data_IF_226815482130
#
_entry.id   IF_226815482130
#
_cell.length_a   1.000
_cell.length_b   1.000
_cell.length_c   1.000
_cell.angle_alpha   90.00
_cell.angle_beta   90.00
_cell.angle_gamma   90.00
#
_symmetry.space_group_name_H-M   'P 1'
#
loop_
_entity.id
_entity.type
_entity.pdbx_description
1 polymer ?
#
# COMPACT_ATOMS: atom_id res chain seq x y z
N UNK A 1 2.06 14.44 -9.96
CA UNK A 1 0.97 14.00 -10.96
C UNK A 1 -0.10 14.56 -10.65
N UNK A 2 -0.98 14.79 -10.03
CA UNK A 2 -2.51 15.87 -10.25
C UNK A 2 -2.21 16.94 -10.74
N UNK A 3 -1.06 17.77 -10.21
CA UNK A 3 -0.58 19.11 -10.49
C UNK A 3 -0.56 19.43 -11.41
N UNK A 4 0.47 18.33 -12.33
CA UNK A 4 0.84 17.87 -13.82
C UNK A 4 -0.10 18.19 -14.78
N UNK A 5 -0.97 17.44 -14.74
CA UNK A 5 -2.95 16.70 -14.96
C UNK A 5 -3.42 18.30 -15.22
N UNK A 6 -3.40 19.20 -13.84
CA UNK A 6 -4.09 19.99 -14.11
C UNK A 6 -3.94 21.28 -14.72
N UNK A 7 -2.28 21.20 -14.62
CA UNK A 7 -1.49 22.61 -15.54
C UNK A 7 -1.92 21.75 -16.81
N UNK A 8 -1.27 20.73 -17.08
CA UNK A 8 -1.58 20.40 -18.74
C UNK A 8 -3.01 20.50 -19.53
N UNK A 9 -4.22 20.42 -18.48
CA UNK A 9 -5.67 20.56 -18.48
C UNK A 9 -6.02 22.12 -18.81
N UNK A 10 -4.82 22.70 -17.84
CA UNK A 10 -5.91 24.61 -18.35
C UNK A 10 -4.81 25.08 -19.08
N UNK A 11 -4.03 24.58 -19.60
CA UNK A 11 -2.72 24.55 -21.16
C UNK A 11 -4.25 24.59 -22.38
N UNK A 12 -4.40 23.41 -22.02
CA UNK A 12 -5.97 22.92 -23.34
C UNK A 12 -6.77 24.01 -23.64
N UNK A 13 -7.19 24.41 -21.93
CA UNK A 13 -8.19 24.65 -22.21
C UNK A 13 -8.29 26.26 -22.72
N UNK A 14 -7.21 26.86 -22.14
CA UNK A 14 -6.75 28.19 -22.98
C UNK A 14 -6.08 28.25 -24.65
N UNK A 15 -5.52 26.83 -24.70
CA UNK A 15 -4.85 27.38 -25.98
C UNK A 15 -6.08 26.84 -27.23
N UNK A 16 -7.03 26.38 -26.90
CA UNK A 16 -8.20 25.40 -27.90
C UNK A 16 -6.85 24.10 -28.72
N UNK A 17 -7.71 24.05 -29.76
CA UNK A 17 -7.16 22.46 -30.29
C UNK A 17 -6.12 22.60 -30.93
N UNK A 18 -6.15 24.19 -31.20
CA UNK A 18 -4.57 24.16 -32.01
C UNK A 18 -3.22 23.76 -32.13
N UNK A 19 -3.13 23.48 -30.79
CA UNK A 19 -1.57 22.98 -30.34
C UNK A 19 -1.90 21.74 -29.60
N UNK A 20 -2.13 20.59 -29.51
CA UNK A 20 -3.05 19.40 -29.08
C UNK A 20 -1.68 18.38 -28.15
N UNK A 21 -0.41 18.54 -29.82
CA UNK A 21 0.67 17.55 -28.41
C UNK A 21 2.02 18.42 -27.74
N UNK A 22 1.83 19.69 -27.84
CA UNK A 22 2.63 20.33 -27.16
C UNK A 22 2.38 20.04 -25.25
N UNK A 23 1.41 20.51 -24.72
CA UNK A 23 0.86 19.98 -23.42
C UNK A 23 1.43 18.74 -23.23
N UNK A 24 0.45 17.64 -24.13
CA UNK A 24 0.45 16.29 -23.86
C UNK A 24 2.00 15.79 -23.88
N UNK A 25 3.23 16.14 -24.36
CA UNK A 25 4.33 16.08 -24.81
C UNK A 25 4.90 16.49 -23.23
N UNK A 26 4.82 17.38 -23.05
CA UNK A 26 5.15 18.33 -21.39
C UNK A 26 4.80 17.30 -20.39
N UNK A 27 3.61 17.18 -20.67
CA UNK A 27 2.77 16.19 -19.11
C UNK A 27 3.45 14.66 -19.45
N UNK A 28 3.56 14.45 -20.62
CA UNK A 28 4.37 12.90 -20.26
C UNK A 28 5.84 12.87 -19.65
N UNK A 29 6.39 13.86 -20.47
CA UNK A 29 8.08 14.29 -19.65
C UNK A 29 8.00 14.73 -17.96
N UNK A 30 7.09 15.39 -17.73
CA UNK A 30 6.50 15.94 -15.73
C UNK A 30 6.42 14.40 -15.56
N UNK A 31 5.19 14.25 -15.73
CA UNK A 31 4.83 12.24 -15.02
C UNK A 31 6.41 11.34 -15.13
N UNK A 32 6.50 11.23 -15.73
CA UNK A 32 7.90 10.37 -16.06
C UNK A 32 8.68 11.30 -14.99
N UNK A 33 9.24 12.37 -14.68
CA UNK A 33 10.24 13.25 -14.16
C UNK A 33 9.69 12.58 -12.45
N UNK A 34 8.47 12.71 -12.52
CA UNK A 34 7.58 12.65 -10.58
C UNK A 34 7.81 11.21 -10.39
N UNK A 35 7.40 10.25 -11.15
CA UNK A 35 7.08 8.59 -11.08
C UNK A 35 9.00 8.03 -10.98
N UNK A 36 9.43 8.66 -11.68
CA UNK A 36 10.88 8.17 -11.53
C UNK A 36 11.35 8.69 -10.21
N UNK A 37 11.31 9.65 -9.59
CA UNK A 37 11.99 10.23 -8.51
C UNK A 37 11.20 9.62 -7.46
N UNK A 38 9.86 9.66 -7.48
CA UNK A 38 8.58 8.86 -6.39
C UNK A 38 9.05 7.24 -6.21
N UNK A 39 9.82 6.67 -7.48
CA UNK A 39 9.99 5.35 -7.67
C UNK A 39 11.26 4.97 -6.69
N UNK A 40 11.89 5.69 -6.98
CA UNK A 40 13.44 5.97 -6.16
C UNK A 40 13.48 5.90 -4.92
N UNK A 41 12.42 6.76 -4.49
CA UNK A 41 12.30 7.18 -2.98
C UNK A 41 11.45 6.01 -2.34
N UNK A 42 10.66 5.59 -2.81
CA UNK A 42 9.78 4.49 -2.43
C UNK A 42 10.62 3.32 -2.69
N UNK A 43 11.26 2.74 -3.57
CA UNK A 43 12.24 1.65 -3.05
C UNK A 43 13.08 1.97 -2.33
N UNK A 44 13.62 2.95 -2.07
CA UNK A 44 14.56 2.88 -1.01
C UNK A 44 13.76 2.72 0.57
N UNK A 45 12.79 3.16 0.79
CA UNK A 45 12.31 2.94 2.22
C UNK A 45 11.74 1.84 2.11
N UNK A 46 11.29 1.12 0.91
CA UNK A 46 10.52 -0.50 0.92
C UNK A 46 11.83 -1.55 1.64
N UNK A 47 13.06 -0.97 0.91
CA UNK A 47 14.67 -1.83 0.97
C UNK A 47 14.13 -1.68 2.50
N UNK A 48 14.62 -0.36 3.36
CA UNK A 48 14.41 -0.19 4.90
C UNK A 48 13.38 -0.98 5.63
N UNK A 49 12.36 -1.01 5.25
CA UNK A 49 10.82 -1.61 5.98
C UNK A 49 11.29 -3.16 6.14
N UNK A 50 11.17 -3.39 4.70
CA UNK A 50 11.73 -5.18 4.68
C UNK A 50 12.86 -5.49 5.09
N UNK A 51 14.06 -5.02 5.22
CA UNK A 51 15.01 -5.56 5.94
C UNK A 51 15.03 -5.18 7.29
N UNK A 52 14.46 -4.50 7.95
CA UNK A 52 14.24 -4.30 9.51
C UNK A 52 12.98 -5.23 9.81
N UNK A 53 12.20 -5.22 8.89
CA UNK A 53 10.95 -6.35 9.75
C UNK A 53 11.43 -7.74 9.59
N UNK A 54 12.70 -8.24 8.57
CA UNK A 54 13.26 -9.64 8.79
C UNK A 54 14.27 -9.42 9.89
N UNK A 55 15.25 -8.44 10.50
CA UNK A 55 16.46 -8.15 11.16
C UNK A 55 15.18 -8.45 12.29
N UNK A 56 14.06 -8.12 12.48
CA UNK A 56 13.18 -7.86 13.66
C UNK A 56 12.84 -9.25 13.87
N UNK A 57 12.61 -9.89 12.74
CA UNK A 57 12.72 -11.64 13.07
C UNK A 57 13.53 -12.55 13.40
N UNK A 58 14.65 -12.61 13.18
CA UNK A 58 15.81 -12.55 13.58
C UNK A 58 16.21 -12.69 14.90
N UNK A 59 15.89 -11.18 15.41
CA UNK A 59 15.53 -10.57 16.90
C UNK A 59 14.62 -11.62 17.73
N UNK A 60 13.51 -11.82 17.19
CA UNK A 60 12.32 -12.25 17.83
C UNK A 60 12.83 -14.29 18.20
N UNK A 61 13.34 -14.76 16.75
CA UNK A 61 13.51 -16.20 16.99
C UNK A 61 15.06 -16.13 17.84
N UNK A 62 15.88 -15.60 18.25
CA UNK A 62 17.12 -15.48 19.16
C UNK A 62 16.56 -14.88 20.51
N UNK A 63 15.10 -14.35 20.91
CA UNK A 63 14.50 -14.07 21.97
C UNK A 63 13.86 -15.87 22.18
N UNK A 64 13.55 -16.35 21.57
CA UNK A 64 12.51 -17.41 21.40
C UNK A 64 13.74 -18.84 21.68
N UNK A 65 14.92 -18.54 21.68
CA UNK A 65 15.82 -19.57 21.17
C UNK A 65 16.32 -19.71 22.38
N UNK A 66 16.96 -18.90 23.25
CA UNK A 66 17.42 -18.21 24.77
C UNK A 66 18.54 -18.63 24.35
N UNK A 67 19.34 -19.36 25.41
CA UNK A 67 20.62 -20.15 25.27
C UNK A 67 21.20 -20.46 24.41
N UNK A 68 20.43 -21.60 23.37
CA UNK A 68 20.93 -21.65 22.42
C UNK A 68 21.65 -21.29 21.59
N UNK A 69 23.28 -21.47 21.73
CA UNK A 69 24.23 -20.83 20.62
C UNK A 69 23.79 -20.36 19.39
N UNK A 70 23.07 -18.94 18.65
CA UNK A 70 23.03 -18.93 17.32
C UNK A 70 24.16 -19.40 16.78
N UNK A 71 23.94 -20.70 15.76
CA UNK A 71 24.54 -21.16 14.81
C UNK A 71 23.86 -19.58 13.74
N UNK A 72 25.57 -19.02 13.29
CA UNK A 72 25.55 -17.73 12.51
C UNK A 72 24.10 -18.21 11.43
N UNK A 73 23.09 -17.47 11.50
CA UNK A 73 22.12 -17.69 10.05
C UNK A 73 22.21 -16.41 9.08
N UNK A 74 23.49 -16.89 8.45
CA UNK A 74 23.49 -15.84 7.34
C UNK A 74 22.13 -14.92 6.98
N UNK A 75 22.09 -13.99 6.84
CA UNK A 75 20.30 -12.97 6.93
C UNK A 75 20.23 -13.81 5.64
N UNK A 76 18.67 -14.06 5.67
CA UNK A 76 18.13 -15.70 4.66
C UNK A 76 18.11 -14.65 3.10
N UNK A 77 18.52 -15.50 2.29
CA UNK A 77 18.51 -15.10 0.96
C UNK A 77 16.80 -14.74 0.58
N UNK A 78 15.88 -15.00 1.24
CA UNK A 78 14.55 -14.27 1.41
C UNK A 78 14.57 -12.87 1.76
N UNK A 79 15.18 -11.91 2.03
CA UNK A 79 14.95 -10.89 2.95
C UNK A 79 15.33 -10.27 1.62
N UNK A 80 16.04 -10.32 0.66
CA UNK A 80 16.60 -10.28 -0.99
C UNK A 80 15.62 -10.63 -1.56
N UNK A 81 14.86 -11.58 -1.82
CA UNK A 81 13.60 -12.17 -2.46
C UNK A 81 12.76 -11.20 -2.24
N UNK A 82 12.25 -10.68 -0.95
CA UNK A 82 11.25 -9.85 -0.54
C UNK A 82 11.18 -8.22 -1.41
N UNK A 83 12.63 -8.16 -0.96
CA UNK A 83 12.94 -6.33 -1.59
C UNK A 83 13.10 -6.20 -3.04
N UNK A 84 13.17 -7.64 -3.53
CA UNK A 84 13.57 -7.23 -5.33
C UNK A 84 12.29 -7.61 -5.84
N UNK A 85 11.13 -8.20 -5.48
CA UNK A 85 9.54 -8.24 -5.31
C UNK A 85 9.43 -6.77 -5.09
N UNK A 86 9.23 -6.63 -4.70
CA UNK A 86 9.12 -5.21 -3.89
C UNK A 86 9.53 -3.72 -4.88
N UNK A 87 10.67 -3.61 -5.53
CA UNK A 87 11.34 -3.03 -6.14
C UNK A 87 10.27 -3.43 -7.52
N UNK A 88 10.07 -4.47 -8.23
CA UNK A 88 9.67 -4.49 -9.41
C UNK A 88 8.04 -4.57 -9.17
N UNK A 89 7.49 -4.27 -8.37
CA UNK A 89 5.93 -4.00 -7.78
C UNK A 89 5.76 -2.62 -8.07
N UNK A 90 6.88 -2.03 -7.03
CA UNK A 90 7.08 -0.52 -6.93
C UNK A 90 6.52 -0.08 -8.53
N UNK A 91 8.28 -0.30 -9.59
CA UNK A 91 8.34 0.21 -10.66
C UNK A 91 6.94 0.06 -11.44
N UNK A 92 6.41 -0.76 -11.45
CA UNK A 92 5.68 -1.45 -12.37
C UNK A 92 3.65 -0.47 -12.20
N UNK A 93 3.70 -0.26 -10.27
CA UNK A 93 2.50 0.64 -10.12
C UNK A 93 3.10 2.26 -10.31
N UNK A 94 4.11 2.72 -10.80
CA UNK A 94 4.59 3.89 -11.10
C UNK A 94 4.32 4.06 -12.24
N UNK A 95 4.51 2.72 -13.33
CA UNK A 95 4.19 3.32 -14.63
C UNK A 95 3.03 3.12 -14.70
N UNK A 96 2.28 2.03 -14.35
CA UNK A 96 0.71 2.37 -14.35
C UNK A 96 0.35 3.22 -13.84
N UNK A 97 0.77 4.40 -12.93
CA UNK A 97 0.05 5.30 -12.59
C UNK A 97 0.55 6.84 -13.39
N UNK A 98 1.46 6.48 -13.94
CA UNK A 98 1.90 7.61 -15.43
C UNK A 98 0.82 7.28 -16.44
N UNK A 99 0.30 5.79 -16.86
CA UNK A 99 -0.54 5.84 -17.83
C UNK A 99 -1.63 6.02 -17.47
N UNK A 100 -2.10 5.80 -16.39
CA UNK A 100 -3.49 6.14 -15.73
C UNK A 100 -3.74 7.58 -15.77
N UNK A 101 -2.58 8.45 -15.48
CA UNK A 101 -2.19 9.98 -15.39
C UNK A 101 -2.46 10.58 -16.64
N UNK A 102 -1.94 9.98 -17.64
CA UNK A 102 -2.03 10.72 -19.20
C UNK A 102 -3.69 10.08 -19.71
N UNK A 103 -4.28 8.91 -19.02
CA UNK A 103 -5.35 9.03 -19.58
C UNK A 103 -6.30 9.52 -19.04
N UNK A 104 -6.11 9.86 -18.13
CA UNK A 104 -7.42 11.11 -17.16
C UNK A 104 -7.11 12.69 -18.04
N UNK A 105 -6.09 12.54 -18.71
CA UNK A 105 -5.55 13.99 -19.71
C UNK A 105 -6.21 13.93 -20.88
N UNK A 106 -6.33 12.65 -21.66
CA UNK A 106 -6.94 12.30 -22.73
C UNK A 106 -8.27 12.64 -22.37
N UNK A 107 -8.70 11.99 -21.72
CA UNK A 107 -10.33 12.12 -21.61
C UNK A 107 -10.58 13.69 -21.40
N UNK A 108 -9.96 14.21 -20.55
CA UNK A 108 -10.45 16.01 -20.39
C UNK A 108 -10.53 16.36 -21.39
N UNK A 109 -9.24 15.93 -21.98
CA UNK A 109 -8.47 16.84 -23.81
C UNK A 109 -9.99 16.44 -24.24
N UNK A 110 -10.42 15.38 -24.64
CA UNK A 110 -11.23 14.79 -25.82
C UNK A 110 -13.03 15.55 -25.00
N UNK A 111 -12.85 15.87 -24.11
CA UNK A 111 -14.43 15.89 -23.30
C UNK A 111 -13.74 17.58 -23.91
N UNK A 112 -13.21 18.56 -23.57
CA UNK A 112 -12.72 20.15 -23.97
C UNK A 112 -13.04 20.13 -25.66
N UNK A 113 -12.23 18.70 -26.51
CA UNK A 113 -12.37 19.21 -27.74
C UNK A 113 -13.53 18.92 -28.12
N UNK A 114 -15.09 18.31 -27.77
CA UNK A 114 -16.07 18.39 -28.05
C UNK A 114 -16.83 19.48 -27.68
N UNK A 115 -16.61 20.08 -26.92
CA UNK A 115 -17.03 21.41 -26.09
C UNK A 115 -16.24 22.88 -27.34
N UNK A 116 -15.72 22.68 -28.52
CA UNK A 116 -14.39 23.60 -28.71
C UNK A 116 -14.90 25.01 -28.83
N UNK A 117 -16.74 24.67 -29.53
CA UNK A 117 -17.31 25.98 -29.97
C UNK A 117 -17.84 26.65 -28.60
N UNK A 118 -17.73 26.28 -27.73
CA UNK A 118 -18.29 26.87 -26.18
C UNK A 118 -17.40 27.63 -25.75
N UNK A 119 -17.89 28.59 -24.85
CA UNK A 119 -16.78 29.42 -24.21
C UNK A 119 -16.04 29.00 -23.27
N UNK A 120 -15.02 29.55 -22.82
CA UNK A 120 -13.62 29.48 -22.18
C UNK A 120 -14.34 28.92 -20.71
N UNK A 121 -15.13 29.40 -20.11
CA UNK A 121 -16.22 29.18 -18.80
C UNK A 121 -16.84 27.90 -19.30
N UNK A 122 -17.20 27.39 -20.30
CA UNK A 122 -18.11 26.28 -20.11
C UNK A 122 -16.88 25.26 -20.44
N UNK A 123 -16.15 25.69 -21.47
CA UNK A 123 -14.97 24.66 -21.30
C UNK A 123 -14.12 23.97 -20.26
N UNK A 124 -14.12 25.11 -19.06
CA UNK A 124 -13.59 24.66 -18.15
C UNK A 124 -14.12 24.27 -16.93
N UNK A 125 -15.83 24.23 -16.83
CA UNK A 125 -16.77 23.37 -16.24
C UNK A 125 -16.64 22.01 -16.67
N UNK A 126 -16.86 21.68 -17.93
CA UNK A 126 -16.59 20.00 -18.88
C UNK A 126 -15.17 19.95 -18.53
N UNK A 127 -14.56 20.41 -18.46
CA UNK A 127 -12.87 20.09 -17.94
C UNK A 127 -12.81 19.56 -16.35
N UNK A 128 -13.41 20.67 -15.46
CA UNK A 128 -13.07 20.33 -13.85
C UNK A 128 -14.37 19.24 -13.39
N UNK A 129 -15.72 18.77 -14.07
CA UNK A 129 -16.48 17.64 -14.33
C UNK A 129 -15.72 16.37 -14.39
N UNK A 130 -15.46 16.16 -15.63
CA UNK A 130 -14.49 14.97 -15.98
C UNK A 130 -13.52 14.75 -15.06
N UNK A 131 -12.84 15.78 -14.35
CA UNK A 131 -11.49 15.40 -13.67
C UNK A 131 -11.68 15.01 -12.23
N UNK A 132 -12.73 15.94 -11.85
CA UNK A 132 -13.52 15.52 -10.59
C UNK A 132 -13.87 13.76 -10.49
N UNK A 133 -14.53 13.36 -11.61
CA UNK A 133 -14.90 12.28 -11.74
C UNK A 133 -13.57 11.22 -11.80
N UNK A 134 -12.92 11.63 -12.47
CA UNK A 134 -11.45 10.37 -12.38
C UNK A 134 -10.92 10.36 -11.70
N UNK A 135 -10.58 11.42 -10.44
CA UNK A 135 -10.31 11.39 -9.53
C UNK A 135 -10.59 11.40 -7.85
N UNK A 136 -12.09 11.21 -7.84
CA UNK A 136 -12.48 10.75 -6.90
C UNK A 136 -11.71 10.28 -6.08
N UNK A 137 -11.30 8.92 -6.46
CA UNK A 137 -10.43 8.07 -5.85
C UNK A 137 -9.05 7.91 -5.98
N UNK A 138 -8.57 8.91 -6.56
CA UNK A 138 -7.09 9.67 -6.76
C UNK A 138 -7.20 9.05 -8.12
N UNK A 139 -5.67 9.38 -8.68
CA UNK A 139 -5.36 8.10 -10.06
C UNK A 139 -5.44 6.98 -9.77
N UNK A 140 -6.35 6.12 -10.24
CA UNK A 140 -5.98 5.19 -10.28
C UNK A 140 -4.90 3.96 -10.65
N UNK A 141 -3.99 4.10 -9.62
CA UNK A 141 -2.73 3.42 -10.03
C UNK A 141 -2.86 2.28 -10.77
N UNK A 142 -3.58 0.81 -10.06
CA UNK A 142 -3.69 -0.30 -9.67
C UNK A 142 -5.03 -0.41 -10.11
N UNK A 143 -5.69 -1.85 -10.80
CA UNK A 143 -6.61 -2.82 -10.78
C UNK A 143 -6.27 -3.90 -10.33
N UNK A 144 -7.04 -4.37 -9.47
CA UNK A 144 -6.61 -5.75 -8.98
C UNK A 144 -7.52 -6.91 -9.71
N UNK A 145 -7.24 -8.14 -9.20
CA UNK A 145 -8.23 -9.04 -10.31
C UNK A 145 -9.31 -9.32 -9.67
N UNK A 146 -10.19 -8.86 -8.61
CA UNK A 146 -11.96 -8.85 -8.29
C UNK A 146 -12.30 -6.95 -8.80
N UNK A 147 -11.32 -6.49 -9.77
CA UNK A 147 -12.00 -5.06 -9.77
C UNK A 147 -11.67 -4.11 -9.24
N UNK A 148 -11.15 -3.77 -8.05
CA UNK A 148 -11.38 -2.67 -7.59
C UNK A 148 -9.95 -1.93 -7.68
N UNK A 149 -10.38 -0.77 -7.59
CA UNK A 149 -9.22 0.41 -8.01
C UNK A 149 -8.71 0.83 -7.38
N UNK A 150 -6.84 0.43 -7.04
CA UNK A 150 -6.44 1.18 -6.05
C UNK A 150 -5.08 2.85 -6.63
N UNK A 151 -5.68 2.95 -5.36
CA UNK A 151 -4.41 4.45 -5.25
C UNK A 151 -3.17 4.29 -5.23
N UNK A 152 -2.28 4.66 -5.89
CA UNK A 152 -0.87 4.44 -5.80
C UNK A 152 -0.62 4.42 -4.13
N UNK A 153 -0.83 5.33 -3.51
CA UNK A 153 -0.40 5.23 -2.00
C UNK A 153 -0.69 3.63 -1.00
N UNK A 154 -2.01 3.73 -1.80
CA UNK A 154 -3.34 2.82 -0.76
C UNK A 154 -2.04 1.29 -0.97
N UNK A 155 -1.87 1.35 -2.70
CA UNK A 155 -1.60 -0.04 -2.82
C UNK A 155 0.36 -0.09 -2.14
N UNK A 156 0.80 0.59 -2.38
CA UNK A 156 2.23 0.58 -2.22
C UNK A 156 1.87 0.02 -0.42
N UNK A 157 1.42 1.14 0.29
CA UNK A 157 1.03 0.54 2.24
C UNK A 157 0.84 -1.03 2.07
N UNK A 158 -0.18 -1.19 1.71
CA UNK A 158 -0.32 -2.57 1.41
C UNK A 158 0.59 -3.73 0.72
N UNK A 159 1.58 -3.29 0.22
CA UNK A 159 2.21 -3.77 -0.57
C UNK A 159 3.30 -4.22 0.64
N UNK A 160 3.90 -3.34 0.69
CA UNK A 160 5.32 -2.89 1.57
C UNK A 160 5.23 -3.72 3.06
N UNK A 161 3.81 -3.22 3.77
CA UNK A 161 3.41 -4.17 4.76
C UNK A 161 3.18 -5.57 4.62
N UNK A 162 2.80 -6.23 3.21
CA UNK A 162 2.81 -7.35 2.92
C UNK A 162 4.26 -8.07 3.12
N UNK A 163 4.91 -7.24 2.50
CA UNK A 163 6.43 -8.10 1.86
C UNK A 163 6.94 -7.99 3.50
N UNK A 164 6.96 -6.95 4.23
CA UNK A 164 7.43 -6.88 5.58
C UNK A 164 6.99 -8.04 6.40
N UNK A 165 6.40 -8.40 6.66
CA UNK A 165 5.62 -9.33 7.17
C UNK A 165 5.88 -10.86 6.84
N UNK A 166 6.05 -10.77 5.70
CA UNK A 166 6.46 -12.16 4.87
C UNK A 166 8.15 -12.58 5.48
N UNK A 167 8.42 -11.06 5.32
CA UNK A 167 10.27 -11.34 4.95
C UNK A 167 10.80 -11.40 7.04
N UNK A 168 9.69 -11.13 7.83
CA UNK A 168 10.19 -11.20 9.24
C UNK A 168 9.71 -12.57 9.26
N UNK A 169 8.51 -13.37 9.13
CA UNK A 169 8.41 -14.69 9.10
C UNK A 169 9.10 -15.84 8.50
N UNK A 170 9.40 -15.60 7.15
CA UNK A 170 10.85 -15.89 6.50
C UNK A 170 11.97 -16.26 7.42
N UNK A 171 12.63 -14.91 7.78
CA UNK A 171 13.28 -14.66 8.77
C UNK A 171 13.73 -15.80 10.32
N UNK A 172 12.49 -15.33 11.07
CA UNK A 172 11.95 -15.80 12.01
C UNK A 172 12.31 -17.81 11.92
N UNK A 173 11.41 -18.15 10.78
CA UNK A 173 11.36 -19.98 10.33
C UNK A 173 12.96 -20.44 10.41
N UNK A 174 13.65 -19.36 9.29
CA UNK A 174 14.55 -19.74 8.74
C UNK A 174 15.87 -19.75 10.10
N UNK A 175 15.22 -18.71 10.53
CA UNK A 175 16.20 -19.12 11.93
C UNK A 175 15.86 -20.71 13.29
N UNK A 176 14.60 -20.39 13.27
CA UNK A 176 14.58 -21.47 14.22
C UNK A 176 15.03 -22.83 13.55
N UNK A 177 14.50 -22.98 11.68
CA UNK A 177 15.42 -24.26 11.31
C UNK A 177 16.58 -24.58 11.05
N UNK A 178 17.35 -23.14 11.42
CA UNK A 178 19.16 -23.20 11.38
C UNK A 178 19.39 -24.04 12.82
N UNK A 179 18.26 -23.61 13.94
CA UNK A 179 18.75 -24.27 15.19
C UNK A 179 18.32 -25.48 15.26
N UNK A 180 17.47 -26.04 14.47
CA UNK A 180 17.00 -27.65 14.05
C UNK A 180 15.59 -27.39 15.26
N UNK A 181 14.96 -26.47 14.89
CA UNK A 181 13.34 -26.38 15.37
C UNK A 181 12.59 -26.50 14.40
N UNK A 182 11.69 -27.34 14.14
CA UNK A 182 10.62 -27.57 12.83
C UNK A 182 9.67 -27.17 13.21
N UNK A 183 9.13 -26.84 14.53
CA UNK A 183 7.45 -26.60 14.61
C UNK A 183 7.57 -25.41 14.78
N UNK A 184 6.51 -24.49 14.52
CA UNK A 184 5.96 -23.45 15.34
C UNK A 184 4.07 -23.15 15.23
N UNK A 185 3.92 -22.21 15.93
CA UNK A 185 2.88 -22.01 16.26
C UNK A 185 2.15 -20.83 15.58
N UNK A 186 1.07 -20.61 15.25
CA UNK A 186 0.29 -19.26 14.77
C UNK A 186 0.08 -18.80 15.82
N UNK A 187 -0.07 -17.39 15.96
CA UNK A 187 0.19 -16.27 17.37
C UNK A 187 -1.42 -16.04 16.29
N UNK A 188 -2.49 -15.36 18.08
CA UNK A 188 -4.18 -15.25 17.67
C UNK A 188 -3.94 -14.14 17.49
N UNK A 189 -5.30 -13.62 16.73
CA UNK A 189 -5.39 -12.34 16.87
C UNK A 189 -7.43 -11.74 17.76
N UNK A 190 -7.40 -10.75 18.08
CA UNK A 190 -8.58 -10.60 18.75
C UNK A 190 -9.90 -10.42 17.86
N UNK A 191 -9.28 -10.24 16.84
CA UNK A 191 -10.45 -10.25 15.31
C UNK A 191 -9.67 -11.08 13.94
N UNK A 192 -9.56 -11.88 14.34
CA UNK A 192 -9.00 -12.60 12.75
C UNK A 192 -10.12 -12.62 11.75
N UNK A 193 -9.42 -12.16 10.35
CA UNK A 193 -10.23 -12.42 9.56
C UNK A 193 -10.70 -13.94 9.00
N UNK A 194 -11.60 -14.06 7.94
CA UNK A 194 -11.97 -15.61 7.68
C UNK A 194 -10.95 -16.63 6.87
N UNK A 195 -9.73 -15.75 6.65
CA UNK A 195 -8.94 -16.40 5.71
C UNK A 195 -7.55 -17.43 7.00
N UNK A 196 -7.52 -16.15 7.97
CA UNK A 196 -6.44 -16.47 8.94
C UNK A 196 -6.83 -17.52 10.21
N UNK A 197 -8.61 -17.19 10.88
CA UNK A 197 -9.31 -18.17 11.34
C UNK A 197 -8.64 -19.27 11.61
N UNK A 198 -8.80 -20.04 10.11
CA UNK A 198 -8.47 -21.98 10.44
C UNK A 198 -7.17 -22.08 11.21
N UNK A 199 -6.09 -20.95 11.19
CA UNK A 199 -4.91 -21.41 11.33
C UNK A 199 -4.38 -21.14 12.95
N UNK A 200 -5.47 -20.04 13.54
CA UNK A 200 -4.87 -19.23 14.92
C UNK A 200 -4.82 -20.40 15.81
N UNK A 201 -3.72 -20.77 16.22
CA UNK A 201 -3.34 -22.12 17.49
C UNK A 201 -3.10 -23.20 17.05
N UNK A 202 -2.86 -23.17 15.61
CA UNK A 202 -2.61 -24.40 14.90
C UNK A 202 -1.01 -24.58 14.93
N UNK A 203 -0.27 -25.72 15.03
CA UNK A 203 0.92 -25.69 15.26
C UNK A 203 1.33 -26.12 13.68
N UNK A 204 2.10 -25.80 13.00
CA UNK A 204 3.00 -25.95 11.90
C UNK A 204 4.30 -26.46 11.76
N UNK A 205 4.70 -27.36 10.89
CA UNK A 205 5.83 -27.15 10.50
C UNK A 205 6.54 -26.94 9.17
N UNK A 206 7.50 -26.86 9.53
CA UNK A 206 8.63 -25.71 8.66
C UNK A 206 8.81 -26.86 7.67
N UNK A 207 9.62 -27.40 7.47
CA UNK A 207 10.04 -28.27 6.83
C UNK A 207 9.00 -29.27 6.25
N UNK A 208 7.85 -29.70 6.85
CA UNK A 208 6.56 -30.53 6.13
C UNK A 208 7.17 -31.86 6.75
N UNK A 209 8.27 -32.24 7.51
CA UNK A 209 8.17 -33.47 7.74
C UNK A 209 7.99 -33.48 9.51
N UNK A 210 8.20 -32.79 10.63
CA UNK A 210 7.44 -33.15 11.79
C UNK A 210 6.25 -33.07 11.42
N UNK A 211 5.56 -34.38 12.34
CA UNK A 211 3.85 -34.86 12.18
C UNK A 211 3.83 -35.11 14.28
N UNK A 212 4.76 -35.11 14.60
CA UNK A 212 4.35 -34.98 16.31
C UNK A 212 4.59 -33.87 16.86
N UNK A 213 4.35 -32.61 17.74
CA UNK A 213 2.56 -33.22 17.95
C UNK A 213 1.92 -33.03 16.64
N UNK A 214 0.85 -33.28 16.40
CA UNK A 214 -0.24 -33.04 15.26
C UNK A 214 0.05 -31.75 14.96
N UNK A 215 0.69 -31.85 13.77
CA UNK A 215 0.51 -30.33 12.76
C UNK A 215 -0.90 -30.44 12.20
N UNK A 216 -1.06 -28.85 11.46
CA UNK A 216 -2.58 -28.74 10.28
C UNK A 216 -1.71 -28.76 9.51
N UNK A 217 -0.48 -28.54 8.73
CA UNK A 217 0.31 -28.53 8.09
C UNK A 217 1.59 -28.08 8.19
N UNK A 218 2.16 -27.77 6.68
CA UNK A 218 3.75 -26.80 6.65
C UNK A 218 3.34 -25.26 6.18
N UNK A 219 4.52 -24.94 6.39
CA UNK A 219 4.32 -23.54 6.46
C UNK A 219 4.07 -22.44 5.26
N UNK A 220 4.21 -23.45 4.23
CA UNK A 220 3.93 -23.17 2.81
C UNK A 220 2.71 -23.84 2.51
N UNK A 221 2.25 -24.29 2.92
CA UNK A 221 0.96 -24.90 2.61
C UNK A 221 -0.14 -24.11 3.33
N UNK A 222 -0.06 -23.46 4.44
CA UNK A 222 -0.65 -22.76 5.36
C UNK A 222 -0.61 -21.24 4.71
N UNK A 223 0.80 -20.87 3.70
CA UNK A 223 1.10 -19.83 3.02
C UNK A 223 0.10 -19.51 1.72
N UNK A 224 0.12 -20.82 0.59
CA UNK A 224 -0.79 -21.01 -0.33
C UNK A 224 -2.74 -20.90 0.38
N UNK A 225 -2.77 -21.41 1.22
CA UNK A 225 -3.83 -21.46 1.66
C UNK A 225 -5.08 -19.91 1.98
N UNK A 226 -3.32 -19.38 1.86
CA UNK A 226 -3.78 -17.83 2.38
C UNK A 226 -3.53 -16.87 3.71
N UNK A 227 -2.54 -17.93 4.81
CA UNK A 227 -2.23 -17.28 5.54
C UNK A 227 -1.29 -16.44 5.37
N UNK A 228 -1.11 -15.00 6.00
CA UNK A 228 -0.04 -13.96 5.44
C UNK A 228 -0.82 -12.96 4.25
N UNK A 229 -1.78 -13.24 3.92
CA UNK A 229 -2.90 -12.52 2.73
C UNK A 229 -1.86 -10.73 2.98
N UNK A 230 -2.44 -10.07 1.89
CA UNK A 230 -2.56 -8.83 2.02
C UNK A 230 -3.16 -7.91 3.32
N UNK A 231 -2.14 -7.67 3.95
CA UNK A 231 -2.70 -6.57 5.17
C UNK A 231 -2.62 -7.51 6.35
N UNK A 232 -2.20 -9.07 6.52
CA UNK A 232 -2.64 -9.62 7.42
C UNK A 232 -1.31 -9.29 9.03
N UNK A 233 -1.60 -9.64 9.87
CA UNK A 233 -1.00 -8.83 11.04
C UNK A 233 -0.42 -10.35 11.83
N UNK A 234 -0.56 -11.48 11.40
CA UNK A 234 -0.70 -13.00 12.24
C UNK A 234 1.16 -12.67 11.95
N UNK A 235 1.85 -13.46 13.24
CA UNK A 235 3.05 -13.84 13.51
C UNK A 235 3.08 -15.50 13.80
N UNK A 236 4.29 -16.17 13.76
CA UNK A 236 4.88 -17.28 14.13
C UNK A 236 5.52 -16.94 15.43
N UNK A 237 5.38 -18.38 16.36
CA UNK A 237 6.06 -18.60 17.70
C UNK A 237 6.68 -19.61 17.42
N UNK A 238 7.77 -19.87 18.09
CA UNK A 238 8.51 -21.14 18.08
C UNK A 238 7.48 -22.01 19.11
N UNK A 239 7.16 -23.46 18.66
CA UNK A 239 6.40 -24.17 19.27
C UNK A 239 7.11 -24.52 20.63
N UNK A 240 6.72 -24.80 21.45
CA UNK A 240 7.61 -25.72 22.79
C UNK A 240 6.40 -26.44 23.86
N UNK A 241 6.45 -27.72 23.95
CA UNK A 241 5.59 -28.90 24.62
C UNK A 241 5.72 -28.16 26.20
N UNK A 242 5.43 -27.02 26.45
CA UNK A 242 5.14 -26.71 27.91
C UNK A 242 4.75 -25.65 28.32
N UNK A 243 4.04 -24.62 26.55
CA UNK A 243 3.60 -23.31 26.94
C UNK A 243 2.38 -23.46 26.53
N UNK A 244 1.72 -22.46 26.97
CA UNK A 244 -0.07 -22.06 26.72
C UNK A 244 0.40 -20.04 26.42
N UNK A 245 1.79 -20.28 25.79
CA UNK A 245 2.27 -18.77 24.90
C UNK A 245 2.09 -18.54 23.78
N UNK A 246 0.52 -18.23 23.83
CA UNK A 246 0.17 -18.03 22.27
C UNK A 246 -0.05 -16.23 22.57
N UNK A 247 1.07 -15.93 22.40
CA UNK A 247 0.82 -14.95 21.75
C UNK A 247 -0.55 -13.79 21.52
N UNK A 248 -1.28 -13.03 21.52
CA UNK A 248 -2.20 -12.25 21.54
C UNK A 248 -1.34 -11.15 20.34
N UNK A 249 -1.18 -11.16 19.34
CA UNK A 249 -1.22 -9.96 18.37
C UNK A 249 -1.20 -8.93 18.46
N UNK A 250 -0.84 -8.06 17.82
CA UNK A 250 -1.07 -6.58 18.23
C UNK A 250 -2.87 -6.46 18.42
N UNK A 251 -3.67 -5.52 19.26
CA UNK A 251 -4.76 -5.60 18.82
C UNK A 251 -5.42 -5.00 17.65
N UNK A 252 -6.92 -4.73 17.51
CA UNK A 252 -7.40 -4.11 16.40
C UNK A 252 -6.93 -2.90 16.46
N UNK A 253 -6.39 -2.28 15.38
CA UNK A 253 -6.42 -1.26 14.61
C UNK A 253 -7.99 -0.57 14.70
N UNK A 254 -7.98 0.72 15.49
CA UNK A 254 -9.76 0.98 15.15
C UNK A 254 -9.89 1.14 13.63
N UNK A 255 -10.38 0.42 13.07
CA UNK A 255 -10.72 0.74 11.49
C UNK A 255 -12.16 1.64 11.79
N UNK A 256 -12.59 1.03 12.62
CA UNK A 256 -14.00 2.32 12.82
C UNK A 256 -13.46 3.92 13.63
N UNK A 257 -12.29 4.11 14.06
CA UNK A 257 -12.16 5.37 15.29
C UNK A 257 -12.53 6.50 13.96
N UNK A 258 -13.05 7.58 14.42
CA UNK A 258 -13.60 8.49 13.63
C UNK A 258 -12.55 9.59 13.56
N UNK A 259 -11.03 9.12 13.86
CA UNK A 259 -9.91 9.77 13.20
C UNK A 259 -9.55 9.76 12.31
N UNK A 260 -9.75 8.06 11.85
CA UNK A 260 -9.79 7.50 10.48
C UNK A 260 -10.53 8.27 9.18
N UNK A 261 -11.48 8.38 9.51
CA UNK A 261 -12.53 8.44 8.56
C UNK A 261 -12.03 10.15 8.57
N UNK A 262 -12.04 11.00 9.36
CA UNK A 262 -11.17 12.40 9.02
C UNK A 262 -10.02 12.53 8.16
N UNK A 263 -9.15 11.74 8.01
CA UNK A 263 -8.43 11.41 7.51
C UNK A 263 -8.64 11.12 6.22
N UNK A 264 -9.41 10.24 5.73
CA UNK A 264 -10.17 10.21 4.45
C UNK A 264 -10.54 11.08 4.11
N UNK A 265 -11.34 12.02 5.14
CA UNK A 265 -12.16 13.09 4.35
C UNK A 265 -10.92 14.45 4.37
N UNK A 266 -9.76 14.53 4.50
CA UNK A 266 -8.54 15.06 4.09
C UNK A 266 -8.03 15.08 3.53
N UNK A 267 -8.19 13.22 2.90
CA UNK A 267 -7.11 13.38 1.33
C UNK A 267 -7.89 13.61 0.63
N UNK A 268 -9.28 13.25 0.28
CA UNK A 268 -10.25 13.58 -0.24
C UNK A 268 -10.02 15.32 -0.66
N UNK A 269 -10.60 16.35 0.35
CA UNK A 269 -10.48 17.51 -0.07
C UNK A 269 -9.60 18.07 -0.53
N UNK A 270 -8.06 17.47 -0.06
CA UNK A 270 -6.67 17.81 -0.57
C UNK A 270 -6.61 17.46 -2.11
N UNK A 271 -7.37 16.35 -2.38
CA UNK A 271 -6.93 16.07 -4.02
C UNK A 271 -8.16 16.98 -5.10
N UNK A 272 -9.47 17.74 -4.67
CA UNK A 272 -10.05 18.50 -4.89
C UNK A 272 -9.49 19.21 -4.81
N UNK A 273 -8.22 20.12 -3.92
CA UNK A 273 -7.58 21.22 -4.08
C UNK A 273 -6.75 21.12 -5.46
N UNK A 274 -6.14 20.06 -5.31
CA UNK A 274 -4.94 19.88 -6.45
C UNK A 274 -5.67 19.94 -8.07
N UNK A 275 -6.80 19.41 -8.26
CA UNK A 275 -7.83 19.40 -9.06
C UNK A 275 -8.64 20.49 -9.48
N UNK A 276 -8.35 21.40 -8.38
CA UNK A 276 -9.29 22.58 -8.46
C UNK A 276 -8.75 23.52 -10.06
N UNK A 277 -9.55 23.85 -11.16
CA UNK A 277 -9.05 24.46 -12.42
C UNK A 277 -9.81 26.12 -11.82
N UNK A 278 -10.33 26.14 -11.48
CA UNK A 278 -11.34 27.69 -10.98
C UNK A 278 -10.74 28.35 -9.60
N UNK A 279 -11.04 29.50 -9.44
CA UNK A 279 -11.03 29.80 -8.04
C UNK A 279 -11.91 29.52 -7.23
N UNK A 280 -13.26 29.15 -7.17
CA UNK A 280 -14.29 28.99 -6.95
C UNK A 280 -14.18 27.65 -6.35
N UNK A 281 -13.61 26.54 -6.98
CA UNK A 281 -13.45 25.16 -7.00
C UNK A 281 -12.02 24.98 -5.67
N UNK A 282 -11.28 26.09 -5.83
CA UNK A 282 -9.78 26.20 -5.27
C UNK A 282 -10.43 26.52 -3.64
N UNK A 283 -11.50 27.06 -3.64
CA UNK A 283 -11.98 28.15 -2.35
C UNK A 283 -12.82 27.19 -1.80
N UNK A 284 -13.74 26.57 -2.17
CA UNK A 284 -14.62 25.04 -1.73
C UNK A 284 -13.83 23.87 -1.03
N UNK A 285 -12.52 23.54 -1.99
CA UNK A 285 -12.04 22.71 -1.34
C UNK A 285 -11.46 22.75 -0.14
N UNK A 286 -10.20 24.20 0.11
CA UNK A 286 -9.57 25.04 0.73
C UNK A 286 -10.45 25.00 2.31
N UNK A 287 -11.81 25.28 2.18
CA UNK A 287 -12.77 25.63 3.32
C UNK A 287 -13.14 24.26 3.71
N UNK A 288 -12.99 23.15 3.16
CA UNK A 288 -13.06 21.96 3.44
C UNK A 288 -11.95 21.74 4.57
N UNK A 289 -11.08 21.70 3.96
CA UNK A 289 -9.71 20.95 4.48
C UNK A 289 -9.39 21.84 5.41
N UNK A 290 -10.01 23.12 5.98
CA UNK A 290 -9.87 23.73 6.90
C UNK A 290 -10.38 23.47 8.40
N UNK A 291 -11.90 22.95 7.42
CA UNK A 291 -12.64 22.58 8.59
C UNK A 291 -12.36 21.12 9.21
N UNK A 292 -12.10 20.14 8.03
CA UNK A 292 -11.64 19.15 8.70
C UNK A 292 -10.64 18.89 9.34
N UNK A 293 -9.15 19.95 9.25
CA UNK A 293 -8.15 20.00 10.19
C UNK A 293 -8.86 20.53 11.41
N UNK A 294 -10.00 21.32 11.77
CA UNK A 294 -10.34 21.70 12.72
C UNK A 294 -10.75 20.55 13.64
N UNK A 295 -11.84 19.68 13.23
CA UNK A 295 -12.16 18.84 13.94
C UNK A 295 -10.99 17.54 13.95
N UNK A 296 -10.12 17.57 13.06
CA UNK A 296 -9.04 16.30 13.95
C UNK A 296 -8.15 17.01 14.85
N UNK A 297 -7.89 18.06 15.27
CA UNK A 297 -7.31 18.78 16.11
C UNK A 297 -8.59 18.80 17.36
N UNK A 298 -9.29 19.02 17.46
CA UNK A 298 -10.41 18.47 18.72
C UNK A 298 -10.15 16.96 19.01
N UNK A 299 -10.60 16.20 18.12
CA UNK A 299 -10.62 15.04 18.21
C UNK A 299 -9.57 14.23 18.87
N UNK A 300 -8.39 15.06 18.52
CA UNK A 300 -6.74 14.74 19.29
C UNK A 300 -6.77 14.96 20.44
N UNK A 301 -7.30 16.02 20.75
CA UNK A 301 -7.30 17.10 22.52
C UNK A 301 -8.39 16.07 23.13
N UNK A 302 -9.64 15.69 22.73
CA UNK A 302 -10.52 14.72 23.27
C UNK A 302 -9.80 13.10 23.52
#
# INVERSE_FOLDING_TARGET
MLAAVTAAVLTTVRNGTAARWRPELRLHRDLHTVTATMTRAIVLATTDTVLGAAASGHADAVVELGDQPPHIVPIPWSATGHTAAAHRAVRAAGLHAEQSALGVYRRVAAAVAAHSAATEAARLAVAQRVLDGATTNGVAALVDRAGRAWSLPAYLEMLVRTLATRARVDVFTGSLSAAGHDLVVVGTSPQPCEVCAPFEGAVLSISGLSVDPPVLCNVEHAREAGLWHPNCRHRVNLWSSGGDGLERGPGPRDSASPVGEWVRRLRQARRRRATALSASAWNVADQRIRVVRNTLRQLRRS
#
